data_IF_024115380372
#
_entry.id   IF_024115380372
#
_cell.length_a   1.000
_cell.length_b   1.000
_cell.length_c   1.000
_cell.angle_alpha   90.00
_cell.angle_beta   90.00
_cell.angle_gamma   90.00
#
_symmetry.space_group_name_H-M   'P 1'
#
loop_
_entity.id
_entity.type
_entity.pdbx_description
1 polymer ?
#
# COMPACT_ATOMS: atom_id res chain seq x y z
N UNK A 1 -22.44 8.63 -41.31
CA UNK A 1 -20.97 9.03 -40.29
C UNK A 1 -21.44 8.74 -38.99
N UNK A 2 -21.10 7.46 -38.76
CA UNK A 2 -20.45 7.20 -37.40
C UNK A 2 -19.60 8.25 -36.35
N UNK A 3 -19.93 8.89 -36.30
CA UNK A 3 -19.47 9.66 -34.68
C UNK A 3 -18.93 9.15 -34.15
N UNK A 4 -17.56 8.41 -34.17
CA UNK A 4 -16.91 7.82 -32.63
C UNK A 4 -16.56 8.31 -31.47
N UNK A 5 -17.39 8.77 -30.09
CA UNK A 5 -17.25 9.94 -29.47
C UNK A 5 -16.34 9.27 -28.79
N UNK A 6 -14.75 9.25 -28.93
CA UNK A 6 -13.64 9.08 -28.00
C UNK A 6 -12.92 10.21 -27.57
N UNK A 7 -14.08 10.49 -26.57
CA UNK A 7 -13.68 11.06 -25.38
C UNK A 7 -12.28 11.35 -24.91
N UNK A 8 -11.99 12.23 -24.15
CA UNK A 8 -10.53 12.06 -23.83
C UNK A 8 -10.53 13.21 -22.41
N UNK A 9 -9.76 12.69 -21.04
CA UNK A 9 -9.94 13.48 -20.52
C UNK A 9 -7.97 14.06 -20.17
N UNK A 10 -7.90 15.19 -19.57
CA UNK A 10 -6.21 15.65 -18.94
C UNK A 10 -6.71 15.01 -17.80
N UNK A 11 -5.60 13.97 -17.17
CA UNK A 11 -5.92 14.08 -16.01
C UNK A 11 -4.15 14.30 -15.37
N UNK A 12 -3.74 14.59 -14.16
CA UNK A 12 -2.82 15.33 -13.43
C UNK A 12 -2.52 14.39 -11.91
N UNK A 13 -3.01 13.62 -11.43
CA UNK A 13 -2.88 13.25 -10.29
C UNK A 13 -3.99 11.96 -10.03
N UNK A 14 -3.13 10.69 -9.24
CA UNK A 14 -3.63 9.58 -9.33
C UNK A 14 -3.89 9.52 -8.07
N UNK A 15 -5.02 8.74 -7.08
CA UNK A 15 -5.08 8.32 -5.90
C UNK A 15 -5.52 6.69 -5.26
N UNK A 16 -5.09 6.65 -4.59
CA UNK A 16 -4.91 5.07 -4.08
C UNK A 16 -4.72 4.77 -2.25
N UNK A 17 -4.85 3.48 -2.05
CA UNK A 17 -5.04 3.40 -0.54
C UNK A 17 -3.87 2.17 -0.77
N UNK A 18 -2.99 2.34 0.87
CA UNK A 18 -2.42 1.80 0.96
C UNK A 18 -2.41 1.17 2.39
N UNK A 19 -2.63 -0.32 2.75
CA UNK A 19 -3.21 -0.90 3.77
C UNK A 19 -4.04 -1.79 3.92
N UNK A 20 -4.98 -2.01 4.54
CA UNK A 20 -6.29 -2.91 4.82
C UNK A 20 -7.60 -2.30 5.29
N UNK A 21 -8.77 -1.97 4.63
CA UNK A 21 -9.68 -1.34 5.11
C UNK A 21 -10.22 -2.12 6.07
N UNK A 22 -11.28 -1.56 7.28
CA UNK A 22 -11.75 -1.83 8.52
C UNK A 22 -12.56 -3.50 8.27
N UNK A 23 -13.06 -3.65 7.10
CA UNK A 23 -14.25 -4.66 7.05
C UNK A 23 -13.40 -5.85 6.59
N UNK A 24 -12.34 -4.77 6.08
CA UNK A 24 -11.23 -6.33 5.24
C UNK A 24 -10.49 -6.96 6.43
N UNK A 25 -9.97 -6.15 7.11
CA UNK A 25 -9.30 -6.53 7.96
C UNK A 25 -9.32 -6.99 9.25
N UNK A 26 -10.96 -7.36 9.56
CA UNK A 26 -11.54 -8.38 10.24
C UNK A 26 -12.22 -9.55 9.60
N UNK A 27 -11.44 -9.98 8.58
CA UNK A 27 -11.81 -11.67 7.93
C UNK A 27 -11.34 -12.51 8.68
N UNK A 28 -12.27 -13.04 9.37
CA UNK A 28 -11.57 -14.32 10.05
C UNK A 28 -11.02 -15.44 9.12
N UNK A 29 -9.81 -15.71 8.94
CA UNK A 29 -9.33 -16.74 7.81
C UNK A 29 -10.07 -18.35 7.72
N UNK A 30 -9.68 -18.37 8.97
CA UNK A 30 -10.56 -20.09 9.31
C UNK A 30 -11.98 -20.30 8.97
N UNK A 31 -12.41 -19.39 8.37
CA UNK A 31 -13.97 -19.36 8.17
C UNK A 31 -14.32 -19.48 6.39
N UNK A 32 -12.65 -19.57 5.68
CA UNK A 32 -12.37 -19.68 4.37
C UNK A 32 -12.51 -20.98 3.83
N UNK A 33 -12.55 -21.66 2.98
CA UNK A 33 -12.48 -23.18 2.33
C UNK A 33 -10.81 -23.33 3.07
N UNK A 34 -10.45 -24.65 2.80
CA UNK A 34 -9.40 -25.15 3.45
C UNK A 34 -8.25 -24.51 1.65
N UNK A 35 -8.51 -24.58 0.63
CA UNK A 35 -7.90 -24.45 -0.33
C UNK A 35 -7.67 -22.65 -0.55
N UNK A 36 -8.51 -21.80 0.30
CA UNK A 36 -8.40 -20.76 -0.13
C UNK A 36 -7.13 -19.70 0.44
N UNK A 37 -6.22 -19.59 -0.40
CA UNK A 37 -5.12 -19.03 -0.22
C UNK A 37 -4.77 -17.93 1.12
N UNK A 38 -6.13 -17.20 1.83
CA UNK A 38 -5.99 -16.33 2.47
C UNK A 38 -5.82 -17.20 3.80
N UNK A 39 -6.82 -18.38 3.71
CA UNK A 39 -7.00 -19.44 4.91
C UNK A 39 -5.37 -20.01 5.86
N UNK A 40 -4.21 -19.98 5.15
CA UNK A 40 -3.02 -20.21 5.37
C UNK A 40 -2.43 -19.03 6.31
N UNK A 41 -3.16 -17.39 6.18
CA UNK A 41 -2.31 -16.69 7.03
C UNK A 41 -2.55 -16.72 8.70
N UNK A 42 -3.51 -17.22 9.07
CA UNK A 42 -3.32 -17.83 10.18
C UNK A 42 -1.89 -18.37 10.85
N UNK A 43 -1.15 -19.07 10.01
CA UNK A 43 -0.10 -19.76 10.10
C UNK A 43 1.33 -19.43 9.99
N UNK A 44 1.18 -18.28 8.87
CA UNK A 44 2.44 -17.87 8.37
C UNK A 44 2.70 -16.21 9.38
N UNK A 45 1.71 -16.13 10.44
CA UNK A 45 1.35 -14.67 10.90
C UNK A 45 1.27 -13.53 10.24
N UNK A 46 0.71 -13.53 9.35
CA UNK A 46 0.29 -12.19 8.53
C UNK A 46 -1.38 -12.03 8.79
N UNK A 47 -1.98 -12.75 9.60
CA UNK A 47 -3.28 -12.81 10.19
C UNK A 47 -3.10 -12.73 11.99
N UNK A 48 -3.17 -11.29 12.59
CA UNK A 48 -2.91 -11.00 14.11
C UNK A 48 -3.77 -11.27 14.92
N UNK A 49 -5.14 -11.77 14.24
CA UNK A 49 -6.65 -11.51 15.07
C UNK A 49 -7.45 -10.68 15.03
N UNK A 50 -8.32 -10.61 15.57
CA UNK A 50 -9.57 -9.94 15.13
C UNK A 50 -9.30 -8.16 15.66
N UNK A 51 -8.88 -8.05 16.29
CA UNK A 51 -8.32 -6.86 16.54
C UNK A 51 -7.19 -6.00 15.91
N UNK A 52 -6.06 -7.06 15.73
CA UNK A 52 -4.77 -6.37 14.73
C UNK A 52 -4.75 -6.50 12.96
N UNK A 53 -6.20 -7.63 13.05
CA UNK A 53 -6.12 -7.78 11.61
C UNK A 53 -5.17 -8.21 10.82
N UNK A 54 -5.23 -8.37 9.04
CA UNK A 54 -3.92 -8.53 8.50
C UNK A 54 -2.88 -7.45 8.20
N UNK A 55 -1.65 -8.17 8.14
CA UNK A 55 0.03 -7.63 8.05
C UNK A 55 -0.08 -7.08 6.88
N UNK A 56 -0.04 -5.77 6.48
CA UNK A 56 0.01 -4.96 5.34
C UNK A 56 1.50 -4.60 4.98
N UNK A 57 1.89 -4.28 5.71
CA UNK A 57 4.01 -4.16 5.91
C UNK A 57 4.55 -4.78 6.98
N UNK A 58 5.45 -5.42 6.39
CA UNK A 58 6.39 -6.20 7.33
C UNK A 58 8.15 -6.03 6.96
N UNK A 59 8.52 -5.40 8.19
CA UNK A 59 10.04 -4.77 8.31
C UNK A 59 10.96 -5.44 9.09
N UNK A 60 12.18 -6.03 8.19
CA UNK A 60 13.29 -7.12 9.26
C UNK A 60 14.13 -5.78 8.90
N UNK A 61 14.57 -5.53 10.55
CA UNK A 61 15.58 -4.78 10.42
C UNK A 61 16.88 -5.73 11.89
N UNK A 62 17.81 -5.23 12.14
CA UNK A 62 18.85 -5.38 12.77
C UNK A 62 19.03 -4.02 13.60
N UNK A 63 18.92 -4.08 15.10
CA UNK A 63 19.42 -3.33 16.09
C UNK A 63 20.43 -4.16 17.17
N UNK A 64 19.44 -4.62 18.26
CA UNK A 64 20.57 -5.41 19.18
C UNK A 64 20.13 -7.04 19.00
N UNK A 65 19.38 -7.26 18.26
CA UNK A 65 18.42 -8.34 17.70
C UNK A 65 17.92 -8.09 15.98
N UNK A 66 17.85 -9.77 15.62
CA UNK A 66 17.03 -9.09 14.50
C UNK A 66 15.25 -9.14 15.31
N UNK A 67 14.85 -7.83 14.73
CA UNK A 67 13.54 -7.31 15.20
C UNK A 67 12.33 -7.74 13.79
N UNK A 68 11.31 -8.50 13.98
CA UNK A 68 9.82 -8.60 12.89
C UNK A 68 8.78 -7.66 13.26
N UNK A 69 9.14 -6.82 12.60
CA UNK A 69 8.17 -5.13 12.48
C UNK A 69 7.17 -5.77 11.70
N UNK A 70 6.13 -5.89 12.91
CA UNK A 70 4.70 -5.87 11.75
C UNK A 70 3.52 -4.86 11.87
N UNK A 71 3.13 -4.52 9.86
CA UNK A 71 2.06 -3.21 10.68
C UNK A 71 1.04 -3.68 9.92
N UNK A 72 0.02 -3.61 11.07
CA UNK A 72 -1.92 -3.67 10.58
C UNK A 72 -2.29 -2.55 11.32
N UNK A 73 -3.17 -3.18 11.46
CA UNK A 73 -4.48 -2.11 11.65
C UNK A 73 -5.34 -0.65 10.57
N UNK A 74 -6.49 -1.12 10.60
CA UNK A 74 -7.27 0.01 9.83
C UNK A 74 -6.90 1.64 10.16
N UNK A 75 -6.25 2.08 11.34
CA UNK A 75 -5.76 3.28 11.56
C UNK A 75 -4.71 3.87 11.06
N UNK A 76 -4.07 2.49 10.43
CA UNK A 76 -2.59 2.78 9.43
C UNK A 76 -2.60 3.11 7.99
N UNK A 77 -3.96 2.48 7.83
CA UNK A 77 -4.69 2.89 6.07
C UNK A 77 -4.10 4.00 6.23
N UNK A 78 -3.35 4.43 4.44
CA UNK A 78 -3.24 6.14 4.30
C UNK A 78 -3.78 5.82 2.68
N UNK A 79 -4.07 7.41 2.59
CA UNK A 79 -4.28 7.74 1.33
C UNK A 79 -3.37 8.48 0.38
N UNK A 80 -2.51 7.71 -0.39
CA UNK A 80 -1.50 8.23 -1.55
C UNK A 80 -2.25 9.30 -2.33
N UNK A 81 -1.88 10.63 -2.94
CA UNK A 81 -2.52 11.09 -3.91
C UNK A 81 -0.94 11.81 -4.42
N UNK A 82 -0.66 11.08 -6.01
CA UNK A 82 0.74 11.77 -6.22
C UNK A 82 0.35 12.79 -7.46
N UNK A 83 0.92 14.10 -7.84
CA UNK A 83 0.73 14.45 -8.95
C UNK A 83 2.04 14.13 -9.97
N UNK A 84 1.46 14.03 -10.85
CA UNK A 84 2.46 14.01 -12.24
C UNK A 84 1.75 14.87 -13.34
N UNK A 85 2.92 15.31 -14.41
CA UNK A 85 2.85 16.00 -15.87
C UNK A 85 1.16 15.91 -16.55
N UNK A 86 0.26 16.85 -16.39
CA UNK A 86 -0.64 16.24 -17.02
C UNK A 86 -1.10 15.40 -18.22
N UNK A 87 -1.64 14.87 -18.29
CA UNK A 87 -1.30 13.49 -19.53
C UNK A 87 -2.83 13.61 -19.85
N UNK A 88 -2.97 13.41 -21.05
CA UNK A 88 -4.27 13.05 -22.00
C UNK A 88 -4.37 11.30 -22.34
N UNK A 89 -5.81 10.90 -21.61
CA UNK A 89 -5.88 9.60 -21.33
C UNK A 89 -7.43 9.43 -22.33
N UNK A 90 -7.28 8.69 -23.18
CA UNK A 90 -8.31 8.30 -24.05
C UNK A 90 -9.06 7.34 -23.32
N UNK A 91 -10.21 8.05 -23.21
CA UNK A 91 -11.55 6.75 -22.52
C UNK A 91 -11.93 5.43 -23.07
N UNK A 92 -11.64 4.22 -22.58
CA UNK A 92 -11.93 2.84 -22.91
C UNK A 92 -10.76 2.73 -23.32
N UNK A 93 -9.31 3.25 -23.10
CA UNK A 93 -8.05 2.73 -23.44
C UNK A 93 -7.43 2.49 -22.07
N UNK A 94 -6.22 1.31 -22.11
CA UNK A 94 -5.55 0.90 -20.89
C UNK A 94 -4.58 1.79 -20.62
N UNK A 95 -4.28 2.17 -19.39
CA UNK A 95 -3.53 3.37 -19.12
C UNK A 95 -2.41 2.56 -17.95
N UNK A 96 -1.38 2.31 -18.29
CA UNK A 96 -0.04 1.55 -17.52
C UNK A 96 0.33 2.83 -16.58
N UNK A 97 0.92 2.40 -15.46
CA UNK A 97 1.32 4.19 -14.79
C UNK A 97 2.77 2.96 -13.80
N UNK A 98 4.03 3.92 -14.03
CA UNK A 98 4.82 3.23 -13.65
C UNK A 98 5.26 4.09 -12.28
N UNK A 99 5.60 3.54 -11.16
CA UNK A 99 5.40 4.09 -9.86
C UNK A 99 6.92 4.03 -9.45
N UNK A 100 7.88 4.36 -8.95
CA UNK A 100 9.10 3.78 -8.06
C UNK A 100 8.42 4.05 -6.42
N UNK A 101 9.26 2.99 -5.75
CA UNK A 101 8.93 3.32 -4.13
C UNK A 101 10.57 3.08 -3.47
N UNK A 102 10.35 4.43 -2.84
CA UNK A 102 11.52 4.69 -1.85
C UNK A 102 11.66 4.26 -0.74
N UNK A 103 12.03 3.01 -0.13
CA UNK A 103 11.89 2.43 0.82
C UNK A 103 12.63 3.21 2.29
N UNK A 104 13.81 3.95 1.40
CA UNK A 104 14.87 4.72 2.71
C UNK A 104 13.80 5.77 3.19
N UNK A 105 12.87 6.09 2.67
CA UNK A 105 12.18 7.27 2.97
C UNK A 105 11.26 6.76 4.52
N UNK A 106 10.76 5.26 4.66
CA UNK A 106 10.12 4.76 5.23
C UNK A 106 10.74 4.97 6.46
N UNK A 107 12.03 5.11 7.01
CA UNK A 107 13.22 5.06 7.99
C UNK A 107 13.60 6.69 8.36
N UNK A 108 13.35 7.87 7.44
CA UNK A 108 13.63 8.76 8.01
C UNK A 108 13.26 9.52 9.12
N UNK A 109 14.12 9.81 10.22
CA UNK A 109 13.81 9.89 11.25
C UNK A 109 13.36 8.84 12.66
N UNK A 110 13.17 7.49 11.91
CA UNK A 110 12.96 6.79 12.49
C UNK A 110 14.81 6.20 13.32
N UNK A 111 14.79 5.79 14.68
CA UNK A 111 15.98 4.96 15.33
C UNK A 111 15.58 3.85 15.67
N UNK A 112 16.08 2.67 14.83
CA UNK A 112 15.89 1.19 15.02
C UNK A 112 16.30 0.75 16.59
N UNK A 113 17.46 1.56 17.23
CA UNK A 113 18.19 1.44 18.39
C UNK A 113 17.31 1.64 19.91
N UNK A 114 16.79 3.02 19.43
CA UNK A 114 16.08 3.65 20.31
C UNK A 114 14.49 3.97 20.58
N UNK A 115 13.59 3.89 19.97
CA UNK A 115 12.18 4.00 18.93
C UNK A 115 11.67 2.38 19.40
N UNK A 116 10.58 2.77 20.53
CA UNK A 116 9.92 1.27 20.51
C UNK A 116 9.06 0.83 18.95
N UNK A 117 8.90 -0.31 18.88
CA UNK A 117 8.35 -0.93 17.72
C UNK A 117 6.96 -0.38 17.19
N UNK A 118 6.15 0.29 18.44
CA UNK A 118 5.05 1.07 18.45
C UNK A 118 5.22 2.65 16.97
N UNK A 119 6.67 3.22 18.15
CA UNK A 119 6.97 4.25 17.53
C UNK A 119 7.34 4.35 15.85
N UNK A 120 8.25 2.90 16.28
CA UNK A 120 8.91 2.71 14.67
C UNK A 120 7.59 2.02 13.60
N UNK A 121 6.52 1.74 13.94
CA UNK A 121 5.38 1.37 13.33
C UNK A 121 5.15 2.91 12.54
N UNK A 122 5.09 3.82 13.87
CA UNK A 122 4.43 5.28 13.38
C UNK A 122 4.98 6.05 12.64
N UNK A 123 6.12 5.89 12.71
CA UNK A 123 7.05 6.80 11.46
C UNK A 123 7.13 6.42 10.27
N UNK A 124 7.25 5.13 10.05
CA UNK A 124 7.02 4.21 9.00
C UNK A 124 5.94 4.73 8.31
N UNK A 125 4.44 4.67 8.83
CA UNK A 125 3.23 4.75 8.59
C UNK A 125 3.03 6.15 7.99
N UNK A 126 3.90 7.31 8.90
CA UNK A 126 3.54 8.47 8.63
C UNK A 126 4.36 9.11 7.46
N UNK A 127 5.43 8.67 7.14
CA UNK A 127 6.34 8.48 6.02
C UNK A 127 6.04 7.37 4.62
N UNK A 128 4.60 6.90 5.15
CA UNK A 128 4.38 5.95 3.67
C UNK A 128 4.27 5.97 2.45
N UNK A 129 3.68 7.54 2.51
CA UNK A 129 2.73 8.09 1.51
C UNK A 129 3.50 9.30 0.50
N UNK A 130 5.21 9.54 0.95
CA UNK A 130 6.61 10.09 0.53
C UNK A 130 6.94 9.31 -0.17
N UNK A 131 6.83 7.61 0.03
CA UNK A 131 7.90 6.81 -0.69
C UNK A 131 7.57 6.81 -2.45
N UNK A 132 6.40 7.23 -2.98
CA UNK A 132 5.90 6.72 -4.29
C UNK A 132 6.17 7.98 -4.69
N UNK A 133 6.74 7.91 -6.16
CA UNK A 133 6.71 8.63 -7.20
C UNK A 133 6.14 8.21 -8.45
N UNK A 134 5.58 9.10 -9.32
CA UNK A 134 4.80 8.34 -11.16
C UNK A 134 5.92 8.58 -11.62
N UNK A 135 6.55 7.94 -12.14
CA UNK A 135 7.81 7.79 -12.76
C UNK A 135 7.36 7.55 -14.38
N UNK A 136 6.15 7.64 -14.72
CA UNK A 136 5.57 7.20 -16.36
C UNK A 136 4.62 6.82 -16.68
N UNK A 137 3.90 7.37 -17.11
CA UNK A 137 2.27 7.13 -17.63
C UNK A 137 2.18 6.81 -19.27
N UNK A 138 1.68 5.84 -19.63
CA UNK A 138 1.51 4.96 -20.89
C UNK A 138 0.15 5.47 -21.80
N UNK A 139 -0.17 5.45 -22.13
CA UNK A 139 -1.97 4.63 -22.77
C UNK A 139 -1.52 4.31 -24.31
N UNK A 140 -2.09 2.59 -23.88
CA UNK A 140 -1.84 1.76 -25.07
C UNK A 140 -2.82 2.20 -26.38
N UNK A 141 -2.65 1.85 -27.49
CA UNK A 141 -3.04 2.22 -28.38
C UNK A 141 -3.55 1.19 -29.10
#
# INVERSE_FOLDING_TARGET
MIQSYRDSATVSKIRFKVGIAGEMNQANPLRLPSDHPLRSSVNDGMYLGAQSGYVFTRVLYYAKDTVDLKISSPSKLRTVELSFTPTKVLRGYNVNILMDVDYSVWFQGANVNLDTPGELSQKIVDKLTQSFTVTQITTGI
#
